data_IF_931957627149
#
_entry.id   IF_931957627149
#
_cell.length_a   1.000
_cell.length_b   1.000
_cell.length_c   1.000
_cell.angle_alpha   90.00
_cell.angle_beta   90.00
_cell.angle_gamma   90.00
#
_symmetry.space_group_name_H-M   'P 1'
#
loop_
_entity.id
_entity.type
_entity.pdbx_description
1 polymer ?
#
# COMPACT_ATOMS: atom_id res chain seq x y z
N UNK A 1 5.25 31.20 20.20
CA UNK A 1 4.65 32.38 20.50
C UNK A 1 3.53 32.45 19.48
N UNK A 2 3.76 31.97 18.42
CA UNK A 2 2.54 32.17 17.82
C UNK A 2 1.71 30.98 17.76
N UNK A 3 1.70 29.82 17.98
CA UNK A 3 0.37 29.06 17.98
C UNK A 3 -0.39 29.39 19.45
N UNK A 4 -0.16 29.97 20.39
CA UNK A 4 -0.81 30.58 21.42
C UNK A 4 -1.68 31.99 21.21
N UNK A 5 -1.41 32.66 20.27
CA UNK A 5 -2.31 33.64 20.07
C UNK A 5 -3.13 33.42 18.97
N UNK A 6 -2.51 32.03 18.46
CA UNK A 6 -4.11 32.05 17.47
C UNK A 6 -4.94 31.45 18.65
N UNK A 7 -4.54 30.69 19.68
CA UNK A 7 -5.50 29.85 20.18
C UNK A 7 -6.57 30.41 20.97
N UNK A 8 -6.33 31.97 21.22
CA UNK A 8 -7.03 32.79 21.55
C UNK A 8 -7.80 33.79 21.25
N UNK A 9 -7.71 33.82 19.38
CA UNK A 9 -8.68 34.08 18.60
C UNK A 9 -9.19 33.26 18.10
N UNK A 10 -9.41 31.70 18.09
CA UNK A 10 -9.78 30.54 18.00
C UNK A 10 -11.09 30.63 19.31
N UNK A 11 -11.05 30.84 20.49
CA UNK A 11 -11.42 30.67 21.70
C UNK A 11 -12.69 32.23 21.49
N UNK A 12 -12.11 33.43 21.18
CA UNK A 12 -13.12 34.29 20.49
C UNK A 12 -14.04 33.98 19.59
N UNK A 13 -13.18 33.57 18.41
CA UNK A 13 -14.51 33.14 17.36
C UNK A 13 -15.64 32.51 17.27
N UNK A 14 -16.27 32.76 16.51
CA UNK A 14 -17.63 31.64 16.56
C UNK A 14 -17.22 30.46 16.32
N UNK A 15 -18.10 29.09 16.83
CA UNK A 15 -17.22 27.34 16.40
C UNK A 15 -17.15 27.24 15.58
N UNK A 16 -17.79 27.55 14.07
CA UNK A 16 -18.18 27.56 12.52
C UNK A 16 -16.24 27.73 12.29
N UNK A 17 -15.03 28.20 13.27
CA UNK A 17 -13.85 28.87 12.83
C UNK A 17 -13.20 27.32 13.26
N UNK A 18 -13.66 27.02 14.42
CA UNK A 18 -12.97 25.74 15.16
C UNK A 18 -13.18 24.75 14.06
N UNK A 19 -14.16 24.04 13.41
CA UNK A 19 -14.58 23.44 12.47
C UNK A 19 -14.11 23.47 11.34
N UNK A 20 -14.49 24.83 10.86
CA UNK A 20 -13.72 25.20 9.38
C UNK A 20 -11.86 24.85 9.84
N UNK A 21 -11.10 25.17 10.71
CA UNK A 21 -9.89 24.39 11.12
C UNK A 21 -9.38 23.01 10.97
N UNK A 22 -9.88 22.38 11.97
CA UNK A 22 -10.39 20.68 11.96
C UNK A 22 -10.48 20.04 10.90
N UNK A 23 -11.80 20.63 9.77
CA UNK A 23 -12.03 20.01 8.44
C UNK A 23 -10.89 20.65 7.65
N UNK A 24 -10.09 21.44 7.62
CA UNK A 24 -8.60 21.45 7.05
C UNK A 24 -7.38 20.73 7.14
N UNK A 25 -7.41 20.65 8.52
CA UNK A 25 -6.55 19.77 8.97
C UNK A 25 -6.71 18.57 8.56
N UNK A 26 -8.02 17.65 8.87
CA UNK A 26 -8.11 16.03 8.36
C UNK A 26 -9.40 15.95 7.86
N UNK A 27 -10.00 16.93 7.47
CA UNK A 27 -11.13 15.98 6.08
C UNK A 27 -11.13 15.32 5.26
N UNK A 28 -10.08 16.12 4.72
CA UNK A 28 -9.42 15.50 3.23
C UNK A 28 -8.56 14.14 3.28
N UNK A 29 -7.65 13.98 4.42
CA UNK A 29 -6.78 12.67 5.13
C UNK A 29 -7.88 11.47 5.26
N UNK A 30 -8.83 12.08 5.85
CA UNK A 30 -9.72 11.10 6.49
C UNK A 30 -10.63 10.43 5.09
N UNK A 31 -11.45 11.23 4.36
CA UNK A 31 -11.93 11.20 3.15
C UNK A 31 -11.46 9.57 2.48
N UNK A 32 -9.92 10.13 2.17
CA UNK A 32 -8.96 9.51 1.21
C UNK A 32 -9.12 8.30 1.91
N UNK A 33 -8.12 8.46 3.48
CA UNK A 33 -8.23 6.75 4.24
C UNK A 33 -9.27 6.33 4.13
N UNK A 34 -10.56 6.37 4.15
CA UNK A 34 -11.70 5.85 4.78
C UNK A 34 -12.19 5.49 3.06
N UNK A 35 -11.72 5.96 2.32
CA UNK A 35 -12.11 5.07 0.50
C UNK A 35 -10.97 4.24 0.16
N UNK A 36 -9.83 4.35 0.82
CA UNK A 36 -8.70 3.83 0.08
C UNK A 36 -8.71 2.37 1.32
N UNK A 37 -9.81 2.31 2.34
CA UNK A 37 -9.80 1.47 3.32
C UNK A 37 -10.92 0.24 3.31
N UNK A 38 -11.54 0.73 2.35
CA UNK A 38 -13.21 0.27 1.82
C UNK A 38 -13.17 -0.39 0.56
N UNK A 39 -12.01 0.37 -0.24
CA UNK A 39 -11.59 -0.57 -1.33
C UNK A 39 -11.41 -1.89 -1.61
N UNK A 40 -10.95 -2.50 -0.48
CA UNK A 40 -10.09 -3.65 -0.11
C UNK A 40 -10.80 -4.94 -0.97
N UNK A 41 -9.86 -5.06 -2.48
CA UNK A 41 -10.02 -6.53 -2.52
C UNK A 41 -8.51 -7.18 -3.41
N UNK A 42 -7.72 -7.25 -2.91
CA UNK A 42 -6.48 -8.03 -3.48
C UNK A 42 -6.13 -8.62 -2.37
N UNK A 43 -6.50 -10.03 -2.84
CA UNK A 43 -6.35 -11.51 -2.32
C UNK A 43 -4.79 -11.88 -2.75
N UNK A 44 -3.95 -12.69 -2.35
CA UNK A 44 -2.72 -13.48 -2.73
C UNK A 44 -3.74 -14.86 -3.70
N UNK A 45 -2.99 -14.61 -4.97
CA UNK A 45 -3.75 -15.30 -6.14
C UNK A 45 -2.77 -16.81 -5.43
N UNK A 46 -3.40 -17.26 -4.96
CA UNK A 46 -2.79 -19.24 -4.83
C UNK A 46 -3.06 -19.67 -5.90
N UNK A 47 -3.83 -19.79 -6.88
CA UNK A 47 -3.85 -20.48 -8.38
C UNK A 47 -2.25 -19.98 -8.81
N UNK A 48 -2.17 -18.60 -9.21
CA UNK A 48 -0.78 -18.67 -10.18
C UNK A 48 0.23 -18.83 -9.54
N UNK A 49 -0.20 -18.37 -8.22
CA UNK A 49 1.69 -19.15 -7.15
C UNK A 49 1.91 -20.69 -7.38
N UNK A 50 0.71 -21.20 -6.86
CA UNK A 50 0.82 -22.49 -6.85
C UNK A 50 1.09 -23.32 -8.51
N UNK A 51 0.15 -22.23 -9.55
CA UNK A 51 0.48 -22.83 -10.81
C UNK A 51 1.99 -22.62 -11.40
N UNK A 52 2.59 -21.55 -10.90
CA UNK A 52 4.08 -21.43 -11.31
C UNK A 52 5.06 -22.32 -10.59
N UNK A 53 4.93 -22.36 -9.15
CA UNK A 53 5.86 -23.55 -8.74
C UNK A 53 5.78 -24.88 -9.21
N UNK A 54 4.53 -25.34 -9.09
CA UNK A 54 4.18 -26.77 -10.22
C UNK A 54 5.13 -26.79 -11.24
N UNK A 55 5.02 -25.68 -12.45
CA UNK A 55 5.77 -25.46 -13.60
C UNK A 55 7.29 -25.64 -13.04
N UNK A 56 7.72 -24.57 -12.15
CA UNK A 56 9.19 -24.83 -12.00
C UNK A 56 9.69 -26.17 -11.83
N UNK A 57 8.98 -26.47 -10.61
CA UNK A 57 9.07 -27.96 -9.60
C UNK A 57 9.43 -29.47 -11.15
N UNK A 58 8.49 -29.13 -12.18
CA UNK A 58 8.54 -29.82 -13.35
C UNK A 58 9.57 -29.69 -14.21
N UNK A 59 9.84 -28.56 -14.38
CA UNK A 59 11.21 -27.79 -15.30
C UNK A 59 12.44 -28.41 -14.41
N UNK A 60 12.79 -28.57 -13.34
CA UNK A 60 13.84 -29.45 -12.19
C UNK A 60 14.03 -30.13 -12.42
N UNK A 61 13.09 -31.27 -12.65
CA UNK A 61 13.10 -32.66 -13.14
C UNK A 61 13.49 -32.83 -14.20
N UNK A 62 12.81 -32.24 -15.13
CA UNK A 62 12.92 -32.57 -17.12
C UNK A 62 14.56 -31.78 -17.27
N UNK A 63 14.71 -31.17 -16.43
CA UNK A 63 16.66 -30.30 -16.90
C UNK A 63 17.08 -31.22 -16.09
N UNK A 64 17.01 -31.66 -15.07
CA UNK A 64 17.86 -33.09 -14.24
C UNK A 64 18.22 -34.65 -15.31
N UNK A 65 16.99 -35.09 -15.79
CA UNK A 65 16.51 -36.72 -16.64
C UNK A 65 17.17 -36.00 -18.17
N UNK A 66 16.53 -35.07 -18.98
CA UNK A 66 16.37 -35.14 -19.82
C UNK A 66 17.34 -34.44 -21.13
N UNK A 67 17.98 -33.20 -20.25
CA UNK A 67 19.68 -32.74 -20.78
C UNK A 67 20.66 -33.58 -20.77
N UNK A 68 20.69 -34.56 -20.41
CA UNK A 68 21.71 -35.22 -19.66
C UNK A 68 21.33 -36.36 -20.36
N UNK A 69 20.62 -37.38 -20.75
CA UNK A 69 20.02 -38.19 -21.82
C UNK A 69 20.12 -37.82 -23.35
N UNK A 70 19.58 -36.63 -23.92
CA UNK A 70 19.60 -36.66 -24.98
C UNK A 70 21.05 -35.75 -25.43
N UNK A 71 21.70 -35.03 -24.45
CA UNK A 71 22.83 -34.88 -25.12
C UNK A 71 23.98 -35.76 -25.15
N UNK A 72 23.75 -36.54 -24.37
CA UNK A 72 24.81 -37.69 -24.13
C UNK A 72 24.58 -38.86 -25.51
N UNK A 73 23.21 -39.03 -25.75
CA UNK A 73 22.84 -40.07 -26.46
C UNK A 73 22.95 -39.45 -27.96
N UNK A 74 22.73 -38.38 -28.10
CA UNK A 74 22.54 -37.63 -29.44
C UNK A 74 22.66 -36.26 -30.19
N UNK A 75 23.32 -35.05 -29.03
CA UNK A 75 23.66 -34.19 -29.06
C UNK A 75 22.84 -32.88 -29.45
N UNK A 76 21.82 -33.38 -29.37
CA UNK A 76 20.31 -32.18 -30.10
C UNK A 76 20.63 -31.14 -29.09
N UNK A 77 20.40 -30.38 -29.23
CA UNK A 77 19.76 -28.90 -28.74
C UNK A 77 17.85 -29.33 -28.68
N UNK A 78 17.72 -29.08 -27.03
CA UNK A 78 16.12 -29.61 -27.14
C UNK A 78 15.09 -28.24 -27.49
N UNK A 79 13.87 -28.96 -28.33
CA UNK A 79 13.30 -28.01 -28.87
C UNK A 79 12.01 -27.28 -28.18
N UNK A 80 11.74 -25.87 -28.06
CA UNK A 80 10.76 -25.11 -27.67
C UNK A 80 10.10 -25.98 -26.54
N UNK A 81 10.62 -25.74 -25.52
CA UNK A 81 9.94 -26.36 -24.07
C UNK A 81 8.37 -25.72 -23.62
N UNK A 82 7.39 -26.40 -24.06
CA UNK A 82 6.09 -26.13 -23.87
C UNK A 82 5.49 -25.17 -22.27
N UNK A 83 6.31 -25.92 -21.24
CA UNK A 83 6.13 -25.53 -20.27
C UNK A 83 7.01 -24.23 -19.44
N UNK A 84 8.21 -23.93 -20.33
CA UNK A 84 8.76 -22.45 -20.41
C UNK A 84 8.03 -21.22 -20.89
N UNK A 85 7.08 -22.07 -21.95
CA UNK A 85 6.07 -21.19 -22.63
C UNK A 85 5.28 -20.71 -21.45
N UNK A 86 4.73 -21.61 -21.08
CA UNK A 86 3.51 -21.31 -19.91
C UNK A 86 3.81 -20.74 -18.60
N UNK A 87 5.30 -20.79 -18.13
CA UNK A 87 6.32 -20.54 -17.44
C UNK A 87 5.99 -18.48 -17.30
N UNK A 88 6.54 -18.09 -18.68
CA UNK A 88 6.61 -16.78 -19.20
C UNK A 88 5.22 -16.37 -19.30
N UNK A 89 4.66 -16.65 -19.39
CA UNK A 89 2.77 -16.33 -19.67
C UNK A 89 2.20 -15.92 -18.42
N UNK A 90 2.70 -16.96 -17.26
CA UNK A 90 2.10 -16.95 -15.87
C UNK A 90 3.18 -15.69 -15.44
N UNK A 91 4.22 -15.62 -15.65
CA UNK A 91 5.56 -14.46 -15.35
C UNK A 91 5.06 -13.27 -15.47
N UNK A 92 4.32 -12.97 -16.71
CA UNK A 92 3.67 -12.18 -17.04
C UNK A 92 2.50 -11.47 -16.19
N UNK A 93 1.50 -12.66 -16.01
CA UNK A 93 0.46 -12.53 -15.27
C UNK A 93 0.97 -11.66 -13.26
N UNK A 94 1.77 -12.41 -12.80
CA UNK A 94 2.61 -12.48 -11.85
C UNK A 94 3.11 -10.94 -12.08
N UNK A 95 3.68 -10.59 -13.06
CA UNK A 95 4.21 -9.28 -13.14
C UNK A 95 3.25 -8.26 -13.28
N UNK A 96 2.16 -8.24 -13.55
CA UNK A 96 0.95 -7.21 -13.25
C UNK A 96 0.49 -7.29 -12.48
N UNK A 97 0.25 -8.29 -11.21
CA UNK A 97 -0.63 -8.25 -9.86
C UNK A 97 0.76 -7.62 -9.00
N UNK A 98 2.12 -7.68 -9.24
CA UNK A 98 3.16 -7.58 -8.46
C UNK A 98 2.80 -5.47 -9.13
N UNK A 99 3.27 -5.28 -9.91
CA UNK A 99 2.81 -3.76 -10.12
C UNK A 99 1.75 -2.83 -9.33
N UNK A 100 0.38 -3.65 -9.61
CA UNK A 100 -1.03 -3.22 -8.95
C UNK A 100 0.02 -3.40 -7.18
N UNK A 101 0.29 -4.27 -6.92
CA UNK A 101 0.68 -4.70 -5.17
C UNK A 101 1.83 -2.73 -5.17
N UNK A 102 2.90 -2.90 -5.68
CA UNK A 102 3.56 -2.02 -5.57
C UNK A 102 3.14 -0.53 -5.56
N UNK A 103 2.30 -0.46 -6.41
CA UNK A 103 1.78 1.23 -6.43
C UNK A 103 0.91 0.92 -5.38
N UNK A 104 0.07 0.73 -5.04
CA UNK A 104 -0.71 0.03 -3.85
C UNK A 104 -0.17 0.97 -2.83
N UNK A 105 1.08 0.12 -2.06
CA UNK A 105 1.81 -0.11 -0.95
C UNK A 105 2.23 1.53 -0.78
N UNK A 106 2.40 2.04 -2.28
CA UNK A 106 3.01 3.30 -2.23
C UNK A 106 1.62 4.61 -1.89
N UNK A 107 1.02 3.93 -2.66
CA UNK A 107 -0.49 5.08 -2.02
C UNK A 107 -0.83 4.79 -0.83
N UNK A 108 -0.77 3.53 -0.18
CA UNK A 108 -0.89 3.17 1.58
C UNK A 108 -0.38 3.75 2.27
N UNK A 109 1.42 4.15 1.66
CA UNK A 109 2.63 4.99 2.53
C UNK A 109 1.87 6.08 2.68
N UNK A 110 1.79 6.75 1.53
CA UNK A 110 1.45 8.31 1.25
C UNK A 110 0.23 8.81 2.16
N UNK A 111 -0.44 7.69 2.61
CA UNK A 111 -1.75 8.30 3.28
C UNK A 111 -0.80 7.84 4.35
N UNK A 112 -0.53 6.82 5.49
CA UNK A 112 0.15 6.77 6.44
C UNK A 112 0.73 7.85 6.77
N UNK A 113 1.70 8.51 6.05
CA UNK A 113 2.43 10.33 6.02
C UNK A 113 1.96 11.18 6.32
N UNK A 114 0.49 11.24 5.91
CA UNK A 114 -0.73 12.32 5.96
C UNK A 114 -1.45 12.05 7.14
N UNK A 115 -1.61 10.44 7.58
CA UNK A 115 -2.67 10.65 8.72
C UNK A 115 -1.71 11.27 9.53
N UNK A 116 -0.06 10.76 9.82
CA UNK A 116 0.79 11.17 10.92
C UNK A 116 1.08 12.55 10.73
N UNK A 117 1.41 13.31 9.83
CA UNK A 117 0.67 14.34 9.70
C UNK A 117 0.22 15.55 10.59
N UNK A 118 -1.81 15.08 10.25
CA UNK A 118 -2.32 15.48 10.73
C UNK A 118 -2.46 15.65 11.97
N UNK A 119 -2.31 14.21 12.48
CA UNK A 119 -2.13 13.89 14.29
C UNK A 119 -1.26 14.83 15.01
N UNK A 120 0.21 15.24 14.28
CA UNK A 120 0.81 16.12 14.83
C UNK A 120 0.36 17.45 15.00
N UNK A 121 -0.13 18.03 14.06
CA UNK A 121 -0.50 19.01 14.05
C UNK A 121 -1.75 19.49 14.98
N UNK A 122 -2.77 17.94 14.88
CA UNK A 122 -4.01 18.09 16.09
C UNK A 122 -3.35 18.00 17.21
N UNK A 123 -1.86 17.38 17.67
CA UNK A 123 -1.44 17.47 18.75
C UNK A 123 -1.20 18.73 19.12
N UNK A 124 -0.37 19.20 18.10
CA UNK A 124 0.18 20.96 18.45
C UNK A 124 -0.84 21.48 19.08
N UNK A 125 -1.66 21.70 18.68
CA UNK A 125 -3.26 22.29 18.69
C UNK A 125 -4.02 22.38 20.09
N UNK A 126 -3.93 20.74 20.27
CA UNK A 126 -4.12 20.32 21.71
C UNK A 126 -3.51 20.64 22.52
N UNK A 127 -2.20 20.66 22.17
CA UNK A 127 -1.25 21.32 23.85
C UNK A 127 -1.47 22.65 23.92
N UNK A 128 -1.64 23.42 22.95
CA UNK A 128 -1.87 25.01 22.66
C UNK A 128 -3.15 25.20 23.58
N UNK A 129 -4.29 24.56 23.54
CA UNK A 129 -5.49 24.75 24.02
C UNK A 129 -5.19 24.51 26.07
N UNK A 130 -4.76 23.47 25.96
CA UNK A 130 -4.31 22.72 27.04
C UNK A 130 -3.29 23.37 28.03
N UNK A 131 -2.50 24.06 27.01
CA UNK A 131 -1.30 25.25 27.81
C UNK A 131 -2.28 26.30 28.40
N UNK A 132 -3.22 26.96 27.78
CA UNK A 132 -4.03 28.06 27.98
C UNK A 132 -5.54 27.95 28.74
N UNK A 133 -5.74 26.75 28.90
CA UNK A 133 -6.82 26.25 30.11
C UNK A 133 -6.84 26.54 31.19
N UNK A 134 -5.78 26.70 32.31
CA UNK A 134 -5.48 27.24 33.71
C UNK A 134 -5.35 29.12 34.04
N UNK A 135 -5.40 28.97 32.37
CA UNK A 135 -5.05 31.20 32.21
C UNK A 135 -6.63 31.81 32.49
N UNK A 136 -7.86 31.01 32.10
CA UNK A 136 -9.09 31.59 31.90
C UNK A 136 -9.86 31.67 33.18
N UNK A 137 -10.36 32.89 33.40
CA UNK A 137 -11.25 33.34 34.71
C UNK A 137 -12.91 33.17 34.18
N UNK A 138 -12.85 33.38 32.73
CA UNK A 138 -14.29 33.30 32.30
C UNK A 138 -15.09 32.07 32.25
N UNK A 139 -15.81 31.90 32.83
CA UNK A 139 -16.76 30.55 32.64
C UNK A 139 -16.67 29.64 31.30
N UNK A 140 -17.46 31.17 30.45
CA UNK A 140 -17.51 30.62 29.46
C UNK A 140 -16.93 30.12 28.35
N UNK A 141 -15.81 30.85 28.47
CA UNK A 141 -14.38 30.29 28.27
C UNK A 141 -13.67 28.83 28.33
N UNK A 142 -13.62 28.95 29.67
CA UNK A 142 -13.60 27.91 29.90
C UNK A 142 -14.47 26.36 29.43
N UNK A 143 -15.39 26.77 29.90
CA UNK A 143 -16.63 25.47 28.77
C UNK A 143 -16.47 25.45 27.74
N UNK A 144 -16.04 26.38 26.93
CA UNK A 144 -15.58 26.79 25.35
C UNK A 144 -14.21 25.38 24.95
N UNK A 145 -13.62 25.92 25.55
CA UNK A 145 -12.17 25.43 25.84
C UNK A 145 -12.15 24.04 26.13
N UNK A 146 -12.97 23.81 27.19
CA UNK A 146 -13.27 22.17 27.20
C UNK A 146 -13.57 21.70 26.16
N UNK A 147 -14.84 21.92 25.90
CA UNK A 147 -15.57 20.97 24.43
C UNK A 147 -14.48 21.30 23.73
N UNK A 148 -13.41 22.41 23.19
CA UNK A 148 -12.50 22.03 21.96
C UNK A 148 -11.41 20.57 22.30
N UNK A 149 -11.35 20.62 23.56
CA UNK A 149 -10.05 19.79 24.12
C UNK A 149 -10.78 18.40 23.34
N UNK A 150 -11.96 18.31 24.14
CA UNK A 150 -12.67 17.02 24.06
C UNK A 150 -13.21 16.56 22.63
N UNK A 151 -13.46 17.65 21.97
CA UNK A 151 -13.19 17.26 20.60
C UNK A 151 -11.98 17.03 19.71
N UNK A 152 -10.98 17.33 20.33
CA UNK A 152 -9.98 17.18 19.84
C UNK A 152 -9.13 15.88 19.81
N UNK A 153 -9.31 15.38 21.85
CA UNK A 153 -8.69 13.94 21.66
C UNK A 153 -9.93 13.13 20.40
N UNK A 154 -10.90 13.34 20.54
CA UNK A 154 -12.34 12.56 20.05
C UNK A 154 -11.52 12.23 18.25
N UNK A 155 -11.16 13.18 17.78
CA UNK A 155 -10.12 13.30 16.73
C UNK A 155 -9.17 12.66 16.38
N UNK A 156 -8.06 13.00 17.63
CA UNK A 156 -7.15 12.30 17.62
C UNK A 156 -7.28 10.18 17.70
N UNK A 157 -8.27 10.02 18.57
CA UNK A 157 -8.58 8.72 18.98
C UNK A 157 -8.70 7.73 17.61
N UNK A 158 -9.88 8.99 16.51
CA UNK A 158 -10.17 8.12 15.35
C UNK A 158 -8.92 7.61 14.32
N UNK A 159 -7.99 9.85 14.10
CA UNK A 159 -7.13 9.45 13.69
C UNK A 159 -5.95 8.15 14.13
N UNK A 160 -5.74 7.73 15.23
CA UNK A 160 -4.98 6.35 15.52
C UNK A 160 -5.47 5.17 14.95
N UNK A 161 -6.81 4.87 15.15
CA UNK A 161 -7.38 4.24 14.62
C UNK A 161 -6.95 3.63 12.87
N UNK A 162 -7.25 5.25 12.47
CA UNK A 162 -7.09 5.12 10.85
C UNK A 162 -5.58 4.27 10.76
N UNK A 163 -4.58 4.77 11.06
CA UNK A 163 -3.29 4.57 11.37
C UNK A 163 -3.18 3.30 11.36
N UNK A 164 -3.29 2.89 12.30
CA UNK A 164 -3.26 1.24 12.51
C UNK A 164 -4.07 0.71 11.41
N UNK A 165 -5.21 0.73 11.11
CA UNK A 165 -5.63 0.06 10.08
C UNK A 165 -5.04 0.38 8.74
N UNK A 166 -4.29 1.52 8.47
CA UNK A 166 -3.53 1.52 7.35
C UNK A 166 -2.22 1.03 7.60
N UNK A 167 -1.61 0.75 8.75
CA UNK A 167 -0.58 0.08 8.90
C UNK A 167 -0.51 -1.67 8.93
N UNK A 168 -1.69 -2.10 9.87
CA UNK A 168 -1.83 -3.64 9.12
C UNK A 168 -2.24 -3.82 7.67
N UNK A 169 -2.80 -2.93 7.16
CA UNK A 169 -2.94 -3.44 5.08
C UNK A 169 -1.93 -2.94 4.92
N UNK A 170 -1.02 -2.22 5.25
CA UNK A 170 0.52 -1.98 4.44
C UNK A 170 1.33 -3.29 4.65
N UNK A 171 1.55 -3.75 6.01
CA UNK A 171 1.71 -5.00 6.31
C UNK A 171 1.68 -6.45 5.40
N UNK A 172 0.23 -6.60 5.30
CA UNK A 172 -0.75 -7.40 4.79
C UNK A 172 -0.13 -7.78 2.79
N UNK A 173 -0.05 -6.53 2.75
CA UNK A 173 0.60 -6.26 1.18
C UNK A 173 2.02 -6.38 1.03
N UNK A 174 2.91 -6.15 1.93
CA UNK A 174 4.13 -6.41 2.04
C UNK A 174 4.28 -7.44 2.34
N UNK A 175 3.94 -8.39 3.02
CA UNK A 175 4.10 -9.64 2.82
C UNK A 175 3.53 -10.45 1.45
N UNK A 176 2.71 -9.97 0.95
CA UNK A 176 2.47 -10.98 -0.56
C UNK A 176 3.58 -10.44 -1.56
N UNK A 177 3.73 -9.22 -1.54
CA UNK A 177 4.89 -8.61 -2.45
C UNK A 177 6.28 -9.25 -2.39
N UNK A 178 6.56 -9.20 -1.02
CA UNK A 178 7.78 -10.47 -0.83
C UNK A 178 7.53 -11.69 -1.28
N UNK A 179 6.67 -12.52 -0.90
CA UNK A 179 6.49 -13.65 -1.96
C UNK A 179 6.46 -13.66 -3.82
N UNK A 180 6.18 -12.30 -4.36
CA UNK A 180 6.25 -12.05 -5.59
C UNK A 180 7.67 -12.07 -6.06
N UNK A 181 8.20 -10.96 -5.27
CA UNK A 181 10.33 -10.67 -5.42
C UNK A 181 10.54 -12.25 -5.54
N UNK A 182 10.20 -13.01 -4.55
CA UNK A 182 10.69 -14.30 -4.38
C UNK A 182 10.48 -15.50 -5.22
N UNK A 183 9.40 -15.57 -6.10
CA UNK A 183 8.60 -16.27 -6.96
C UNK A 183 9.86 -15.72 -8.34
N UNK A 184 9.82 -14.23 -8.45
CA UNK A 184 10.67 -13.73 -9.83
C UNK A 184 11.53 -14.30 -9.71
N UNK A 185 12.55 -14.07 -8.61
CA UNK A 185 13.93 -14.41 -8.53
C UNK A 185 14.44 -15.97 -8.91
N UNK A 186 13.11 -17.12 -9.22
CA UNK A 186 13.04 -18.26 -9.45
C UNK A 186 12.57 -18.63 -10.70
N UNK A 187 12.08 -17.75 -11.51
CA UNK A 187 11.47 -18.28 -12.73
C UNK A 187 13.03 -17.54 -14.00
N UNK A 188 13.10 -18.42 -14.69
CA UNK A 188 14.45 -18.28 -15.17
C UNK A 188 14.19 -17.32 -16.24
N UNK A 189 15.41 -16.50 -16.54
CA UNK A 189 15.33 -14.89 -17.58
C UNK A 189 14.28 -14.23 -17.15
N UNK A 190 14.07 -13.65 -16.22
CA UNK A 190 12.94 -13.06 -15.94
C UNK A 190 13.07 -11.58 -16.30
N UNK A 191 14.18 -10.96 -16.66
CA UNK A 191 14.76 -10.36 -17.41
C UNK A 191 14.05 -9.89 -19.35
N UNK A 192 13.78 -11.41 -19.20
CA UNK A 192 12.71 -11.16 -20.87
C UNK A 192 11.45 -11.10 -21.00
N UNK A 193 10.90 -10.85 -19.58
CA UNK A 193 9.69 -10.60 -19.35
C UNK A 193 9.63 -8.65 -19.26
N UNK A 194 10.67 -8.21 -19.48
CA UNK A 194 10.62 -6.62 -19.94
C UNK A 194 10.69 -6.16 -21.30
N UNK A 195 10.52 -7.36 -22.20
CA UNK A 195 10.56 -6.59 -23.61
C UNK A 195 9.54 -7.59 -24.40
N UNK A 196 8.81 -8.38 -24.34
CA UNK A 196 7.92 -9.25 -25.08
C UNK A 196 6.36 -8.25 -24.73
N UNK A 197 6.33 -7.54 -25.09
CA UNK A 197 5.01 -6.58 -25.11
C UNK A 197 4.46 -7.52 -26.92
N UNK A 198 3.50 -8.28 -26.50
CA UNK A 198 2.36 -8.70 -27.64
C UNK A 198 2.68 -8.64 -28.63
N UNK A 199 3.62 -8.39 -29.97
CA UNK A 199 4.19 -8.44 -30.92
C UNK A 199 4.72 -9.87 -31.12
N UNK A 200 5.08 -11.01 -30.53
CA UNK A 200 5.74 -12.18 -30.97
C UNK A 200 4.56 -13.45 -30.84
N UNK A 201 3.29 -12.90 -30.09
CA UNK A 201 2.16 -13.53 -30.35
C UNK A 201 1.04 -13.69 -31.50
N UNK A 202 1.63 -12.49 -32.87
CA UNK A 202 0.43 -12.27 -33.46
C UNK A 202 1.03 -12.06 -34.76
N UNK A 203 1.52 -13.16 -35.06
CA UNK A 203 2.59 -13.30 -36.53
C UNK A 203 2.21 -14.42 -37.32
N UNK A 204 1.14 -14.61 -37.98
CA UNK A 204 0.88 -15.89 -38.65
C UNK A 204 2.02 -16.81 -39.45
N UNK A 205 2.46 -17.82 -38.96
CA UNK A 205 3.01 -18.78 -39.71
C UNK A 205 2.54 -18.72 -40.69
N UNK A 206 3.47 -18.10 -41.77
CA UNK A 206 3.84 -17.86 -43.18
C UNK A 206 3.63 -19.40 -44.06
N UNK A 207 2.72 -20.20 -44.56
CA UNK A 207 2.83 -21.66 -44.97
C UNK A 207 3.83 -21.04 -46.24
#
# INVERSE_FOLDING_TARGET
>A
MAIVNYVEQILSSPVCVFDGIIQKLIGQSFHHSNIELSRYTIKLDATLIESIKSILKDLKQEEGMVSRFLYAKFGFEVRKNKRREQLLYLGSELKTQHRKIKARLYSLNRQKERVAHCSVELRRLHKGFKAKAMSFENKKVKNKNKFYLDELEHNLSELEKVEVALSMRYDDLFEIEKIYDQLFQRIPRCERLEEESYLLLAQPIKV
#
